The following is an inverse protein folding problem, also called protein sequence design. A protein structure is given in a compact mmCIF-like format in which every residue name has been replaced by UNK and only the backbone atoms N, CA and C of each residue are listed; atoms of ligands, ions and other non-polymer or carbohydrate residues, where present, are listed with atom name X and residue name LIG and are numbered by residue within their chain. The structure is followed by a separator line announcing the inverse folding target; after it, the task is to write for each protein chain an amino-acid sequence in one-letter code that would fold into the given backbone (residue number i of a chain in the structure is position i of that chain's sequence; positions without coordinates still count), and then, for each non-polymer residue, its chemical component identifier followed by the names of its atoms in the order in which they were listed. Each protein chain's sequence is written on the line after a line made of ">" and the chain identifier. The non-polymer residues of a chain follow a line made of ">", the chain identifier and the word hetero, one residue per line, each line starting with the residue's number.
data_IF_408794513115
#
_entry.id   IF_408794513115
#
_cell.length_a   1.000
_cell.length_b   1.000
_cell.length_c   1.000
_cell.angle_alpha   90.00
_cell.angle_beta   90.00
_cell.angle_gamma   90.00
#
_symmetry.space_group_name_H-M   'P 1'
#
loop_
_entity.id
_entity.type
_entity.pdbx_description
1 polymer ?
#
# COMPACT_ATOMS: atom_id res chain seq x y z
N UNK A 1 -3.44 -2.81 10.25
CA UNK A 1 -2.71 -2.50 8.92
C UNK A 1 -0.88 -1.91 8.98
N UNK A 2 -0.50 -2.73 10.07
CA UNK A 2 0.35 -2.82 10.97
C UNK A 2 1.98 -2.73 10.51
N UNK A 3 2.08 -3.05 9.35
CA UNK A 3 3.05 -3.98 8.72
C UNK A 3 4.32 -2.67 8.15
N UNK A 4 3.49 -1.39 7.98
CA UNK A 4 4.33 -0.57 7.31
C UNK A 4 5.28 0.38 8.52
N UNK A 5 4.46 0.20 9.80
CA UNK A 5 5.32 0.61 11.28
C UNK A 5 6.54 -0.61 11.71
N UNK A 6 6.16 -1.45 11.53
CA UNK A 6 6.90 -2.47 11.81
C UNK A 6 7.95 -3.26 10.98
N UNK A 7 7.76 -2.62 9.33
CA UNK A 7 9.07 -2.77 8.68
C UNK A 7 10.26 -1.75 9.00
N UNK A 8 9.17 -0.59 8.83
CA UNK A 8 10.22 0.67 9.67
C UNK A 8 11.28 0.60 11.01
N UNK A 9 10.72 -0.07 12.25
CA UNK A 9 10.95 -0.71 13.40
C UNK A 9 12.38 -1.64 13.14
N UNK A 10 11.78 -2.75 11.98
CA UNK A 10 12.87 -3.73 11.57
C UNK A 10 14.22 -3.28 10.74
N UNK A 11 14.21 -2.51 10.26
CA UNK A 11 14.97 -1.87 9.33
C UNK A 11 15.55 -0.44 10.17
N UNK A 12 15.52 0.06 11.23
CA UNK A 12 15.72 1.27 12.03
C UNK A 12 15.42 2.58 11.26
N UNK A 13 14.54 2.68 10.33
CA UNK A 13 14.06 3.66 9.59
C UNK A 13 12.90 4.45 10.80
N UNK A 14 13.31 5.93 10.37
CA UNK A 14 12.26 7.00 10.81
C UNK A 14 11.10 6.74 9.64
N UNK A 15 9.97 7.96 10.27
CA UNK A 15 8.94 8.32 9.14
C UNK A 15 9.71 9.55 8.31
N UNK A 16 10.54 10.20 8.71
CA UNK A 16 11.66 11.06 8.12
C UNK A 16 12.03 10.40 7.20
N UNK A 17 13.05 9.36 7.33
CA UNK A 17 13.61 8.31 6.63
C UNK A 17 13.46 7.80 5.08
N UNK A 18 11.86 7.09 5.44
CA UNK A 18 11.08 6.47 4.76
C UNK A 18 10.37 7.87 3.67
N UNK A 19 9.71 9.01 4.29
CA UNK A 19 9.91 9.74 3.19
C UNK A 19 11.43 10.39 2.34
N UNK A 20 12.05 10.82 2.85
CA UNK A 20 13.44 10.86 1.75
C UNK A 20 13.59 9.50 0.70
N UNK A 21 13.83 8.17 1.64
CA UNK A 21 13.57 7.35 0.35
C UNK A 21 12.68 7.57 -0.67
N UNK A 22 11.07 7.87 -0.36
CA UNK A 22 10.15 7.95 -1.10
C UNK A 22 9.89 9.03 -2.34
N UNK A 23 10.51 10.16 -1.57
CA UNK A 23 11.30 11.51 -2.58
C UNK A 23 12.44 11.26 -3.42
N UNK A 24 13.36 10.45 -3.13
CA UNK A 24 14.43 9.98 -3.54
C UNK A 24 14.36 9.04 -5.11
N UNK A 25 13.16 7.64 -4.80
CA UNK A 25 12.78 7.30 -6.01
C UNK A 25 11.48 7.60 -6.64
N UNK A 26 10.66 8.36 -6.09
CA UNK A 26 9.33 9.07 -6.54
C UNK A 26 9.04 10.64 -6.51
N UNK A 27 10.25 11.32 -7.11
CA UNK A 27 10.64 13.08 -7.03
C UNK A 27 9.26 13.76 -7.12
N UNK A 28 8.67 13.31 -7.57
CA UNK A 28 7.11 14.46 -8.15
C UNK A 28 5.84 13.35 -7.36
N UNK A 29 5.72 12.56 -6.64
CA UNK A 29 4.50 11.99 -5.76
C UNK A 29 4.27 12.62 -5.15
N UNK A 30 4.55 13.88 -4.89
CA UNK A 30 3.78 15.21 -4.15
C UNK A 30 3.10 14.99 -2.78
N UNK A 31 3.79 13.65 -2.76
CA UNK A 31 3.60 12.72 -0.52
C UNK A 31 3.89 13.46 0.50
N UNK A 32 2.86 14.28 1.00
CA UNK A 32 3.62 15.49 2.15
C UNK A 32 3.90 14.43 3.57
N UNK A 33 4.89 15.17 4.46
CA UNK A 33 5.03 14.63 5.70
C UNK A 33 3.96 14.09 6.37
N UNK A 34 3.17 14.84 6.26
CA UNK A 34 1.84 15.02 7.80
C UNK A 34 1.06 13.43 6.93
N UNK A 35 1.17 13.30 5.65
CA UNK A 35 0.08 12.46 5.25
C UNK A 35 0.72 11.09 5.81
N UNK A 36 1.93 10.58 5.33
CA UNK A 36 2.32 9.37 5.82
C UNK A 36 2.98 9.97 7.11
N UNK A 37 3.12 10.48 7.62
CA UNK A 37 3.37 10.69 9.26
C UNK A 37 2.07 9.75 10.12
N UNK A 38 0.51 10.56 9.50
CA UNK A 38 -0.82 10.14 10.01
C UNK A 38 -1.15 8.42 9.20
N UNK A 39 -0.48 7.71 7.85
CA UNK A 39 -0.84 6.71 7.81
C UNK A 39 0.23 5.90 8.49
N UNK A 40 1.42 5.94 9.06
CA UNK A 40 2.13 5.15 9.91
C UNK A 40 1.95 5.39 10.86
N UNK A 41 1.07 6.24 11.69
CA UNK A 41 0.12 6.71 13.14
C UNK A 41 -0.70 5.98 13.10
N UNK A 42 -1.72 4.72 11.87
CA UNK A 42 -2.65 4.68 11.78
C UNK A 42 -3.92 5.72 11.86
N UNK A 43 -3.92 6.96 11.75
CA UNK A 43 -4.95 8.03 11.80
C UNK A 43 -5.75 8.25 10.52
N UNK A 44 -4.88 7.20 9.47
CA UNK A 44 -5.24 7.21 8.04
C UNK A 44 -5.38 5.79 7.67
N UNK A 45 -6.42 5.84 6.49
CA UNK A 45 -6.13 4.65 6.09
C UNK A 45 -5.33 4.59 4.72
N UNK A 46 -4.00 3.48 4.28
CA UNK A 46 -3.66 3.70 3.25
C UNK A 46 -4.03 3.60 2.37
N UNK A 47 -3.74 4.30 1.08
CA UNK A 47 -4.30 4.22 -0.28
C UNK A 47 -3.27 2.57 -1.50
N UNK A 48 -3.99 2.25 -2.82
CA UNK A 48 -3.10 1.87 -3.24
C UNK A 48 -2.02 2.38 -3.61
N UNK A 49 -1.58 3.19 -4.12
CA UNK A 49 -0.61 4.13 -4.72
C UNK A 49 0.18 4.42 -3.47
N UNK A 50 0.35 4.57 -2.38
CA UNK A 50 0.56 4.86 -1.55
C UNK A 50 1.33 3.73 -0.80
N UNK A 51 0.80 2.41 -1.04
CA UNK A 51 1.41 1.25 -0.87
C UNK A 51 2.21 0.90 -1.85
N UNK A 52 1.85 0.91 -3.14
CA UNK A 52 3.10 1.13 -4.08
C UNK A 52 4.40 1.70 -3.82
N UNK A 53 4.10 2.91 -3.99
CA UNK A 53 4.97 3.95 -3.62
C UNK A 53 5.96 3.49 -2.52
N UNK A 54 5.66 3.04 -1.33
CA UNK A 54 6.11 2.47 0.09
C UNK A 54 6.52 1.24 -0.34
N UNK A 55 6.33 0.38 -1.35
CA UNK A 55 6.78 -0.97 -1.17
C UNK A 55 7.66 -0.62 -2.30
N UNK A 56 8.31 0.37 -3.75
CA UNK A 56 9.21 0.44 -4.28
C UNK A 56 10.37 1.16 -3.43
N UNK A 57 9.92 2.31 -2.58
CA UNK A 57 10.68 2.87 -1.91
C UNK A 57 11.68 1.86 -0.74
N UNK A 58 11.05 1.00 -0.05
CA UNK A 58 11.34 0.09 0.59
C UNK A 58 12.29 -0.85 0.03
N UNK A 59 11.93 -1.32 -1.37
CA UNK A 59 12.38 -2.37 -2.17
C UNK A 59 11.87 -3.55 -1.23
N UNK A 60 10.20 -4.04 -0.92
CA UNK A 60 9.92 -5.29 -0.25
C UNK A 60 8.29 -5.47 -1.30
N UNK A 61 7.83 -6.71 -1.15
CA UNK A 61 7.10 -7.14 -2.12
C UNK A 61 5.52 -6.44 -1.49
N UNK A 62 4.40 -6.20 -2.80
CA UNK A 62 3.25 -5.47 -1.88
C UNK A 62 2.19 -6.41 -1.00
N UNK A 63 2.98 -7.72 -0.91
CA UNK A 63 2.62 -8.72 -0.10
C UNK A 63 3.20 -8.71 1.50
N UNK A 64 4.31 -8.30 1.68
CA UNK A 64 4.80 -7.62 2.87
C UNK A 64 3.68 -6.75 3.35
N UNK A 65 3.56 -5.26 2.88
CA UNK A 65 2.22 -4.79 3.72
C UNK A 65 1.22 -5.30 3.42
N UNK A 66 0.74 -6.66 2.92
CA UNK A 66 -0.45 -6.68 3.08
C UNK A 66 -0.28 -8.51 4.27
N UNK A 67 0.51 -9.04 4.28
CA UNK A 67 0.90 -10.11 5.41
C UNK A 67 0.53 -9.79 6.93
N UNK A 68 -0.63 -9.44 7.50
CA UNK A 68 -0.82 -10.05 8.70
C UNK A 68 -2.24 -9.33 8.65
N UNK A 69 -3.09 -9.77 7.42
CA UNK A 69 -4.25 -10.05 7.35
C UNK A 69 -4.80 -11.94 7.66
N UNK A 70 -4.06 -12.30 8.40
CA UNK A 70 -4.77 -13.58 9.06
C UNK A 70 -5.88 -13.14 10.09
N UNK A 71 -6.34 -12.38 9.64
CA UNK A 71 -8.43 -12.23 9.88
C UNK A 71 -8.73 -11.60 9.23
N UNK A 72 -8.92 -11.73 7.50
CA UNK A 72 -9.60 -11.25 6.94
C UNK A 72 -10.98 -12.06 7.40
N UNK A 73 -12.07 -11.09 8.07
CA UNK A 73 -13.57 -11.91 8.48
C UNK A 73 -13.89 -12.35 7.28
N UNK A 74 -14.57 -13.64 6.83
CA UNK A 74 -14.75 -13.89 5.98
C UNK A 74 -15.34 -13.22 4.74
N UNK A 75 -14.45 -13.64 3.35
CA UNK A 75 -14.51 -13.13 2.35
C UNK A 75 -13.67 -13.77 1.74
N UNK A 76 -13.98 -13.25 -0.15
CA UNK A 76 -13.28 -13.85 -1.40
C UNK A 76 -11.87 -14.27 -1.66
N UNK A 77 -11.21 -13.68 -0.65
CA UNK A 77 -9.86 -12.94 -0.58
C UNK A 77 -8.33 -14.38 -0.42
N UNK A 78 -9.50 -15.58 0.62
CA UNK A 78 -8.42 -16.63 1.13
C UNK A 78 -7.50 -17.16 -0.14
N UNK A 79 -6.84 -17.10 0.36
CA UNK A 79 -5.86 -18.39 -1.18
C UNK A 79 -5.77 -17.79 -2.08
N UNK A 80 -5.68 -15.86 -2.56
CA UNK A 80 -5.74 -15.48 -3.79
C UNK A 80 -4.07 -15.06 -3.52
N UNK A 81 -3.60 -15.69 -4.77
CA UNK A 81 -1.85 -15.43 -5.43
C UNK A 81 -1.76 -13.48 -5.19
N UNK A 82 -0.42 -13.24 -5.23
CA UNK A 82 -0.87 -11.75 -5.32
C UNK A 82 -0.80 -11.52 -7.30
N UNK A 83 -0.27 -12.01 -7.59
CA UNK A 83 -1.18 -12.44 -9.45
C UNK A 83 -2.87 -12.46 -9.34
N UNK A 84 -3.53 -12.49 -8.41
CA UNK A 84 -4.93 -13.15 -8.18
C UNK A 84 -5.41 -12.03 -8.07
N UNK A 85 -4.62 -11.08 -6.89
CA UNK A 85 -4.90 -9.67 -6.29
C UNK A 85 -4.44 -8.45 -7.54
N UNK A 86 -3.63 -8.86 -8.03
CA UNK A 86 -3.23 -7.75 -9.40
C UNK A 86 -4.92 -7.64 -10.39
N UNK A 87 -5.09 -9.06 -11.09
CA UNK A 87 -6.14 -9.01 -11.77
C UNK A 87 -7.15 -8.71 -11.28
N UNK A 88 -7.15 -8.89 -9.88
CA UNK A 88 -8.85 -8.20 -9.46
C UNK A 88 -9.27 -6.89 -9.11
N UNK A 89 -7.97 -6.18 -9.24
CA UNK A 89 -7.54 -4.92 -9.03
C UNK A 89 -8.09 -4.45 -10.30
N UNK A 90 -7.27 -4.81 -11.07
CA UNK A 90 -7.17 -4.17 -12.76
C UNK A 90 -8.86 -4.38 -13.55
N UNK A 91 -9.56 -6.10 -13.21
CA UNK A 91 -10.89 -5.91 -13.30
C UNK A 91 -12.28 -4.93 -13.08
N UNK A 92 -11.81 -4.22 -10.93
CA UNK A 92 -12.68 -3.61 -10.89
C UNK A 92 -12.44 -2.16 -11.23
N UNK A 93 -11.21 -1.74 -11.87
CA UNK A 93 -11.17 -0.20 -13.27
C UNK A 93 -11.72 -0.44 -14.14
N UNK A 94 -11.86 -1.91 -14.75
CA UNK A 94 -12.57 -2.26 -16.18
C UNK A 94 -14.33 -2.11 -15.62
N UNK A 95 -14.68 -2.56 -14.51
CA UNK A 95 -16.00 -2.37 -14.29
C UNK A 95 -16.75 -1.15 -14.39
N UNK A 96 -15.95 0.34 -14.00
CA UNK A 96 -16.26 1.10 -13.79
C UNK A 96 -16.48 2.58 -15.48
N UNK A 97 -15.56 1.17 -16.19
CA UNK A 97 -15.81 2.23 -17.76
C UNK A 97 -16.84 1.85 -18.19
N UNK A 98 -17.75 0.59 -17.66
CA UNK A 98 -18.87 -0.19 -18.44
C UNK A 98 -20.09 0.51 -18.14
N UNK A 99 -20.64 0.99 -17.63
CA UNK A 99 -21.65 1.41 -17.00
C UNK A 99 -21.99 3.48 -17.13
N UNK A 100 -21.71 3.62 -18.24
CA UNK A 100 -22.47 4.81 -19.04
C UNK A 100 -23.24 4.31 -20.72
N UNK A 101 -23.88 3.19 -20.66
CA UNK A 101 -25.09 3.86 -21.48
C UNK A 101 -26.39 2.42 -21.25
N UNK A 102 -27.41 3.04 -21.41
CA UNK A 102 -28.99 2.86 -21.82
C UNK A 102 -29.60 1.81 -20.44
#
# INVERSE_FOLDING_TARGET
>A
MDNVRKILKDRHLSVNGLLTLIHSKHPDCGLPYNSLRRLVSHERKMTIDEAILICDALNVPFTSLLSFAEEFPHGQLKGMTAVDIYHAIEQDDRTKEGSNNH
#
